data_IF_643462856108
#
_entry.id   IF_643462856108
#
_cell.length_a   1.000
_cell.length_b   1.000
_cell.length_c   1.000
_cell.angle_alpha   90.00
_cell.angle_beta   90.00
_cell.angle_gamma   90.00
#
_symmetry.space_group_name_H-M   'P 1'
#
loop_
_entity.id
_entity.type
_entity.pdbx_description
1 polymer ?
#
# COMPACT_ATOMS: atom_id res chain seq x y z
N UNK A 1 16.58 5.58 26.61
CA UNK A 1 16.46 4.42 27.62
C UNK A 1 15.98 4.78 28.71
N UNK A 2 14.45 4.15 28.50
CA UNK A 2 13.77 4.24 30.03
C UNK A 2 14.17 3.76 31.29
N UNK A 3 14.43 3.90 32.08
CA UNK A 3 14.81 2.94 33.58
C UNK A 3 13.91 2.12 33.72
N UNK A 4 14.48 0.48 33.59
CA UNK A 4 13.73 -0.59 34.26
C UNK A 4 13.30 -0.65 35.57
N UNK A 5 11.95 -0.57 35.82
CA UNK A 5 11.77 -1.03 37.56
C UNK A 5 12.54 -1.88 38.03
N UNK A 6 12.58 -1.65 39.12
CA UNK A 6 13.27 -3.04 40.18
C UNK A 6 12.66 -4.23 40.25
N UNK A 7 13.08 -5.06 39.35
CA UNK A 7 12.60 -6.93 39.77
C UNK A 7 11.85 -6.99 40.80
N UNK A 8 10.34 -7.11 41.50
CA UNK A 8 9.69 -7.37 42.94
C UNK A 8 9.84 -9.45 42.17
N UNK A 9 9.94 -9.54 43.93
CA UNK A 9 9.68 -11.16 44.22
C UNK A 9 8.39 -11.40 43.80
N UNK A 10 8.18 -12.37 42.75
CA UNK A 10 6.62 -13.06 42.58
C UNK A 10 6.53 -14.03 43.35
N UNK A 11 4.75 -13.99 43.89
CA UNK A 11 4.62 -14.88 44.30
C UNK A 11 3.38 -14.91 43.49
N UNK A 12 2.19 -16.13 44.04
CA UNK A 12 0.88 -16.24 43.44
C UNK A 12 0.35 -15.01 43.61
N UNK A 13 -0.07 -15.10 44.08
CA UNK A 13 -1.09 -13.61 44.47
C UNK A 13 -0.60 -12.38 44.45
N UNK A 14 1.09 -11.89 44.86
CA UNK A 14 1.65 -10.60 45.04
C UNK A 14 3.28 -10.32 44.60
N UNK A 15 3.17 -9.40 44.51
CA UNK A 15 4.91 -8.59 44.27
C UNK A 15 5.21 -8.23 45.05
N UNK A 16 6.38 -8.65 45.79
CA UNK A 16 6.75 -8.10 46.75
C UNK A 16 8.56 -7.37 46.44
N UNK A 17 8.62 -6.57 47.42
CA UNK A 17 9.76 -5.56 47.28
C UNK A 17 10.24 -5.31 48.47
N UNK A 18 11.67 -5.78 48.72
CA UNK A 18 12.69 -5.73 49.65
C UNK A 18 13.06 -4.19 50.07
N UNK A 19 12.63 -3.69 51.25
CA UNK A 19 13.19 -2.46 51.28
C UNK A 19 14.03 -2.62 52.89
N UNK A 20 15.51 -2.22 53.14
CA UNK A 20 16.18 -2.60 53.85
C UNK A 20 16.02 -0.58 54.43
N UNK A 21 15.57 -0.76 55.91
CA UNK A 21 15.68 0.64 56.63
C UNK A 21 16.28 0.74 57.63
N UNK A 22 17.34 1.76 57.67
CA UNK A 22 17.98 2.22 59.12
C UNK A 22 16.81 2.49 60.23
N UNK A 23 17.74 2.12 61.39
CA UNK A 23 16.72 2.94 62.21
C UNK A 23 16.37 4.47 62.55
N UNK A 24 15.16 5.03 62.99
CA UNK A 24 14.69 6.22 62.85
C UNK A 24 15.31 7.00 61.34
N UNK A 25 15.42 6.02 60.57
CA UNK A 25 15.15 6.71 58.94
C UNK A 25 13.70 6.08 58.10
N UNK A 26 13.33 7.29 57.35
CA UNK A 26 12.05 7.35 56.70
C UNK A 26 12.21 7.39 55.48
N UNK A 27 11.51 6.06 54.25
CA UNK A 27 12.32 6.39 53.13
C UNK A 27 10.53 6.23 52.46
N UNK A 28 10.55 7.25 51.48
CA UNK A 28 9.55 7.36 50.42
C UNK A 28 9.64 6.58 49.12
N UNK A 29 8.77 5.34 49.25
CA UNK A 29 8.93 4.14 48.21
C UNK A 29 7.63 4.83 46.97
N UNK A 30 8.56 4.81 46.36
CA UNK A 30 7.82 5.41 44.49
C UNK A 30 7.97 4.48 43.70
N UNK A 31 6.83 3.68 43.33
CA UNK A 31 6.89 2.15 42.57
C UNK A 31 6.83 2.82 40.76
N UNK A 32 7.78 2.56 40.07
CA UNK A 32 7.54 2.92 38.62
C UNK A 32 6.94 1.19 38.19
N UNK A 33 5.91 1.50 37.55
CA UNK A 33 5.50 0.02 36.54
C UNK A 33 5.62 0.53 34.98
N UNK A 34 5.66 -0.79 34.28
CA UNK A 34 6.08 -0.61 33.17
C UNK A 34 4.65 -1.72 32.26
N UNK A 35 4.36 -1.41 31.33
CA UNK A 35 3.44 -1.86 30.64
C UNK A 35 3.89 -1.77 29.25
N UNK A 36 4.46 -3.34 28.73
CA UNK A 36 4.34 -3.01 27.36
C UNK A 36 3.09 -3.31 26.81
N UNK A 37 3.20 -2.20 25.19
CA UNK A 37 1.98 -2.37 24.62
C UNK A 37 2.15 -2.50 23.28
N UNK A 38 1.69 -3.80 22.22
CA UNK A 38 1.53 -4.17 20.93
C UNK A 38 0.47 -3.25 20.67
N UNK A 39 1.14 -2.62 19.04
CA UNK A 39 0.43 -2.12 17.84
C UNK A 39 0.42 -3.11 16.86
N UNK A 40 -0.62 -3.53 16.01
CA UNK A 40 -0.74 -3.81 14.50
C UNK A 40 -1.11 -2.69 13.52
N UNK A 41 0.27 -2.98 12.53
CA UNK A 41 0.02 -1.59 11.49
C UNK A 41 -0.17 -2.10 10.12
N UNK A 42 -1.22 -2.17 9.42
CA UNK A 42 -1.25 -2.30 7.89
C UNK A 42 -0.26 -1.84 7.22
N UNK A 43 0.75 -2.45 6.59
CA UNK A 43 1.45 -1.25 5.60
C UNK A 43 0.98 -1.24 4.46
N UNK A 44 0.04 -2.25 3.82
CA UNK A 44 -0.67 -1.78 2.74
C UNK A 44 -1.78 -1.17 2.14
N UNK A 45 -2.16 0.04 3.40
CA UNK A 45 -2.93 0.76 3.17
C UNK A 45 -3.23 2.08 3.52
N UNK A 46 -1.57 2.24 2.77
CA UNK A 46 -0.54 3.77 3.38
C UNK A 46 -0.28 3.91 2.04
N UNK A 47 -0.26 5.57 1.33
CA UNK A 47 0.75 6.00 0.14
C UNK A 47 1.94 6.08 1.28
N UNK A 48 2.56 6.57 0.06
CA UNK A 48 4.26 6.95 0.42
C UNK A 48 4.44 7.54 2.02
N UNK A 49 4.10 9.14 1.65
CA UNK A 49 3.81 9.76 2.75
C UNK A 49 3.16 9.46 4.15
N UNK A 50 2.43 8.87 4.05
CA UNK A 50 1.65 8.36 5.09
C UNK A 50 2.48 7.36 6.04
N UNK A 51 3.12 6.36 4.94
CA UNK A 51 4.59 5.43 5.28
C UNK A 51 5.61 6.56 6.28
N UNK A 52 6.01 7.41 4.97
CA UNK A 52 6.87 7.79 5.60
C UNK A 52 7.14 8.82 6.94
N UNK A 53 5.74 9.38 7.46
CA UNK A 53 5.37 9.95 8.59
C UNK A 53 5.56 9.58 9.40
N UNK A 54 5.02 7.77 9.53
CA UNK A 54 5.25 6.69 10.52
C UNK A 54 6.14 6.56 10.73
N UNK A 55 7.10 5.85 9.83
CA UNK A 55 8.23 5.88 10.16
C UNK A 55 9.28 6.90 10.78
N UNK A 56 8.95 8.16 10.38
CA UNK A 56 9.92 8.91 11.34
C UNK A 56 9.26 9.21 12.69
N UNK A 57 8.01 9.24 12.93
CA UNK A 57 7.27 9.51 14.12
C UNK A 57 8.40 7.67 15.19
N UNK A 58 8.14 6.78 14.67
CA UNK A 58 8.90 6.06 15.22
C UNK A 58 10.82 6.00 15.58
N UNK A 59 10.99 6.94 14.66
CA UNK A 59 12.75 6.99 14.85
C UNK A 59 12.72 8.02 15.83
N UNK A 60 12.00 8.67 15.83
CA UNK A 60 11.80 10.29 16.94
C UNK A 60 11.98 9.51 18.47
N UNK A 61 10.79 8.31 18.50
CA UNK A 61 10.44 7.54 19.68
C UNK A 61 11.51 6.32 19.81
N UNK A 62 12.75 6.39 19.09
CA UNK A 62 13.88 5.59 19.34
C UNK A 62 13.35 4.06 19.10
N UNK A 63 12.12 3.79 18.50
CA UNK A 63 11.19 2.13 18.86
C UNK A 63 12.17 1.54 17.37
N UNK A 64 12.49 2.21 16.32
CA UNK A 64 13.42 1.71 15.64
C UNK A 64 14.37 2.12 14.95
N UNK A 65 16.08 1.04 14.87
CA UNK A 65 16.75 1.50 14.61
C UNK A 65 17.26 2.09 13.28
N UNK A 66 18.05 2.33 13.06
CA UNK A 66 18.41 3.44 10.96
C UNK A 66 18.64 2.22 10.38
N UNK A 67 18.96 0.91 10.48
CA UNK A 67 18.58 -0.19 10.04
C UNK A 67 17.57 -0.65 9.00
N UNK A 68 16.93 -0.70 9.90
CA UNK A 68 15.42 -1.09 10.12
C UNK A 68 14.12 0.46 9.12
N UNK A 69 14.77 1.31 9.73
CA UNK A 69 14.28 2.60 9.07
C UNK A 69 14.84 2.77 7.18
N UNK A 70 15.75 2.27 6.98
CA UNK A 70 16.02 2.05 5.96
C UNK A 70 15.31 1.28 5.08
N UNK A 71 15.18 -0.19 5.37
CA UNK A 71 14.55 -1.23 4.96
C UNK A 71 12.97 -0.86 4.72
N UNK A 72 12.33 -0.02 6.54
CA UNK A 72 10.96 0.33 5.92
C UNK A 72 11.17 1.67 4.98
N UNK A 73 11.50 2.31 4.31
CA UNK A 73 11.89 3.25 3.03
C UNK A 73 11.78 2.45 1.93
N UNK A 74 12.79 1.83 1.93
CA UNK A 74 12.95 0.97 0.65
C UNK A 74 11.50 0.57 0.11
N UNK A 75 10.89 -0.37 0.95
CA UNK A 75 9.28 -0.78 1.07
C UNK A 75 8.64 0.47 0.99
N UNK A 76 8.57 1.38 1.28
CA UNK A 76 7.42 2.34 0.77
C UNK A 76 7.51 2.95 -0.20
N UNK A 77 8.95 2.86 -0.94
CA UNK A 77 9.07 3.09 -2.30
C UNK A 77 8.18 2.02 -3.51
N UNK A 78 8.61 0.48 -3.03
CA UNK A 78 7.74 -0.40 -3.87
C UNK A 78 6.43 -0.26 -3.63
N UNK A 79 5.52 0.54 -2.57
CA UNK A 79 4.59 0.49 -2.34
C UNK A 79 3.88 1.71 -3.65
N UNK A 80 4.92 2.86 -3.23
CA UNK A 80 4.35 4.05 -4.49
C UNK A 80 4.02 3.28 -5.80
N UNK A 81 5.39 2.61 -5.79
CA UNK A 81 5.42 1.82 -7.27
C UNK A 81 4.51 0.97 -7.64
N UNK A 82 3.79 0.25 -6.74
CA UNK A 82 2.47 -0.76 -6.90
C UNK A 82 1.33 0.19 -6.71
N UNK A 83 1.06 1.30 -6.05
CA UNK A 83 -0.09 2.01 -6.23
C UNK A 83 0.16 2.77 -7.91
N UNK A 84 1.38 3.30 -8.08
CA UNK A 84 1.52 3.92 -9.44
C UNK A 84 1.03 3.05 -10.66
N UNK A 85 1.78 1.68 -10.50
CA UNK A 85 1.07 0.68 -11.49
C UNK A 85 -0.61 0.36 -11.47
N UNK A 86 -0.94 -0.15 -10.14
CA UNK A 86 -2.50 -0.12 -9.82
C UNK A 86 -3.44 1.33 -10.34
N UNK A 87 -3.22 2.58 -10.48
CA UNK A 87 -3.82 3.56 -10.82
C UNK A 87 -3.71 3.51 -12.68
N UNK A 88 -2.32 3.52 -12.84
CA UNK A 88 -2.25 2.99 -14.50
C UNK A 88 -3.32 1.98 -15.05
N UNK A 89 -2.83 1.10 -14.65
CA UNK A 89 -4.62 -0.44 -14.25
C UNK A 89 -6.02 0.33 -14.81
N UNK A 90 -6.65 1.65 -13.86
CA UNK A 90 -7.66 1.72 -13.98
C UNK A 90 -8.12 2.65 -14.57
N UNK A 91 -6.80 3.61 -15.08
CA UNK A 91 -7.18 4.32 -16.45
C UNK A 91 -7.49 3.66 -17.69
N UNK A 92 -6.60 3.10 -18.10
CA UNK A 92 -6.73 1.88 -19.09
C UNK A 92 -7.73 0.49 -18.90
N UNK A 93 -8.34 0.33 -17.93
CA UNK A 93 -9.96 -0.08 -17.79
C UNK A 93 -10.97 0.83 -18.24
N UNK A 94 -10.64 2.48 -17.50
CA UNK A 94 -11.71 3.13 -18.00
C UNK A 94 -11.36 3.79 -19.44
N UNK A 95 -10.30 3.29 -20.21
CA UNK A 95 -10.15 4.16 -21.74
C UNK A 95 -11.11 2.95 -22.54
N UNK A 96 -10.56 1.85 -21.68
CA UNK A 96 -11.59 0.46 -22.91
C UNK A 96 -12.96 0.29 -22.48
N UNK A 97 -13.19 0.76 -21.09
CA UNK A 97 -15.17 0.92 -21.22
C UNK A 97 -15.23 2.03 -21.84
N UNK A 98 -14.85 3.25 -22.08
CA UNK A 98 -15.31 4.30 -22.94
C UNK A 98 -15.57 3.93 -24.36
N UNK A 99 -14.36 3.29 -24.80
CA UNK A 99 -13.97 3.10 -26.38
C UNK A 99 -15.54 1.62 -26.22
N UNK A 100 -15.49 1.06 -25.70
CA UNK A 100 -16.65 -0.11 -25.88
C UNK A 100 -18.10 0.55 -25.94
N UNK A 101 -18.06 1.57 -24.90
CA UNK A 101 -19.74 2.16 -24.92
C UNK A 101 -19.70 3.17 -26.44
N UNK A 102 -18.47 3.63 -26.67
CA UNK A 102 -18.25 3.86 -28.27
C UNK A 102 -18.58 3.52 -29.33
N UNK A 103 -17.72 2.26 -28.76
CA UNK A 103 -17.95 1.29 -30.44
C UNK A 103 -19.40 0.63 -30.87
N UNK A 104 -20.60 0.83 -29.64
CA UNK A 104 -21.53 0.37 -29.75
C UNK A 104 -22.58 1.31 -30.36
N UNK A 105 -22.28 2.51 -29.76
CA UNK A 105 -23.05 3.77 -30.41
C UNK A 105 -22.08 4.15 -31.97
N UNK A 106 -21.23 4.16 -32.39
CA UNK A 106 -20.76 3.66 -33.79
C UNK A 106 -21.69 2.27 -34.42
N UNK A 107 -21.74 1.39 -33.70
CA UNK A 107 -22.33 0.52 -34.93
C UNK A 107 -24.11 1.04 -34.95
N UNK A 108 -24.24 1.05 -34.27
CA UNK A 108 -25.86 1.89 -33.97
C UNK A 108 -26.35 3.10 -34.98
N UNK A 109 -25.09 4.02 -35.25
CA UNK A 109 -25.25 4.98 -35.96
C UNK A 109 -25.23 4.56 -37.40
N UNK A 110 -23.87 3.49 -37.92
CA UNK A 110 -23.85 2.69 -39.18
C UNK A 110 -24.79 1.80 -39.43
N UNK A 111 -26.12 1.52 -38.41
CA UNK A 111 -27.49 0.46 -39.23
C UNK A 111 -27.95 1.61 -39.79
N UNK A 112 -27.90 2.87 -39.35
CA UNK A 112 -29.11 4.00 -39.65
C UNK A 112 -29.10 4.18 -40.83
N UNK A 113 -27.45 4.55 -41.32
CA UNK A 113 -26.86 5.01 -42.69
C UNK A 113 -27.36 4.40 -43.89
N UNK A 114 -28.26 5.30 -44.75
CA UNK A 114 -28.86 4.61 -46.22
C UNK A 114 -27.27 4.63 -47.04
N UNK A 115 -27.83 4.17 -48.69
CA UNK A 115 -27.06 3.95 -49.31
C UNK A 115 -26.61 5.09 -50.63
N UNK A 116 -26.98 6.24 -50.05
CA UNK A 116 -26.62 7.29 -50.78
C UNK A 116 -25.15 7.48 -50.78
N UNK A 117 -24.78 8.65 -51.75
CA UNK A 117 -23.39 9.39 -51.70
C UNK A 117 -23.06 9.98 -50.14
N UNK A 118 -23.72 10.71 -49.38
CA UNK A 118 -23.23 10.98 -48.16
C UNK A 118 -22.91 9.81 -47.21
N UNK A 119 -23.83 9.07 -46.97
CA UNK A 119 -23.90 8.11 -46.30
C UNK A 119 -22.52 6.98 -46.80
N UNK A 120 -22.57 6.91 -47.92
CA UNK A 120 -21.01 6.33 -47.87
C UNK A 120 -19.68 6.81 -47.42
N UNK A 121 -19.62 8.33 -47.27
CA UNK A 121 -18.41 8.79 -46.61
C UNK A 121 -18.41 8.46 -45.47
N UNK A 122 -19.48 9.24 -44.88
CA UNK A 122 -19.69 8.77 -43.27
C UNK A 122 -19.46 7.32 -42.77
N UNK A 123 -20.26 6.16 -43.57
CA UNK A 123 -19.74 5.04 -43.52
C UNK A 123 -18.20 4.60 -43.06
N UNK A 124 -17.57 5.61 -44.34
CA UNK A 124 -16.17 5.25 -44.41
C UNK A 124 -15.52 5.88 -43.09
N UNK A 125 -15.68 6.55 -42.42
CA UNK A 125 -15.32 7.50 -41.16
C UNK A 125 -15.02 6.42 -40.02
N UNK A 126 -16.69 6.16 -40.11
CA UNK A 126 -16.59 5.19 -38.99
C UNK A 126 -15.96 4.17 -38.81
N UNK A 127 -15.76 3.44 -40.18
CA UNK A 127 -15.05 2.24 -40.08
C UNK A 127 -14.03 2.48 -40.10
N UNK A 128 -12.96 3.50 -40.44
CA UNK A 128 -11.77 4.00 -39.95
C UNK A 128 -11.66 4.34 -38.39
N UNK A 129 -12.94 4.92 -37.58
CA UNK A 129 -12.50 5.14 -36.46
C UNK A 129 -12.53 3.67 -35.64
N UNK A 130 -13.54 2.60 -36.04
CA UNK A 130 -13.37 1.63 -35.70
C UNK A 130 -12.42 0.64 -35.76
N UNK A 131 -11.40 0.66 -36.61
CA UNK A 131 -10.06 0.04 -37.15
C UNK A 131 -9.17 1.16 -36.00
N UNK A 132 -9.04 2.25 -35.71
CA UNK A 132 -9.03 2.75 -34.47
C UNK A 132 -8.15 2.29 -33.69
N UNK A 133 -9.64 1.90 -33.38
CA UNK A 133 -9.70 1.57 -31.88
C UNK A 133 -9.93 0.27 -31.29
N UNK A 134 -9.76 -0.78 -32.76
CA UNK A 134 -9.31 -2.39 -32.59
C UNK A 134 -8.04 -1.94 -32.30
N UNK A 135 -7.14 -1.56 -33.02
CA UNK A 135 -5.62 -1.22 -33.22
C UNK A 135 -4.88 -0.48 -30.87
N UNK A 136 -6.01 -0.12 -30.71
CA UNK A 136 -6.04 0.63 -29.63
C UNK A 136 -6.31 -0.48 -28.18
N UNK A 137 -7.56 -1.27 -28.40
CA UNK A 137 -7.75 -2.04 -27.73
C UNK A 137 -6.55 -3.42 -27.45
N UNK A 138 -5.77 -3.47 -28.92
CA UNK A 138 -4.50 -4.25 -28.67
C UNK A 138 -3.55 -4.28 -27.81
N UNK A 139 -3.55 -2.53 -28.04
CA UNK A 139 -2.47 -1.67 -26.95
C UNK A 139 -2.41 -1.82 -25.77
N UNK A 140 -3.89 -1.25 -24.95
CA UNK A 140 -4.49 -1.75 -23.45
C UNK A 140 -4.06 -2.87 -23.20
N UNK A 141 -4.57 -3.86 -24.30
CA UNK A 141 -4.08 -5.35 -23.92
C UNK A 141 -2.87 -5.66 -23.06
N UNK A 142 -2.05 -5.12 -24.21
CA UNK A 142 -0.42 -6.24 -23.97
C UNK A 142 -0.30 -5.01 -22.78
N UNK A 143 -0.95 -3.61 -22.25
CA UNK A 143 -0.14 -2.90 -21.50
C UNK A 143 -0.44 -3.66 -20.32
N UNK A 144 -2.06 -3.71 -19.61
CA UNK A 144 -2.41 -4.85 -18.57
C UNK A 144 -1.75 -5.60 -18.79
N UNK A 145 -1.39 -6.32 -19.22
CA UNK A 145 -0.64 -7.77 -19.00
C UNK A 145 0.67 -7.45 -18.60
N UNK A 146 1.14 -6.35 -19.25
CA UNK A 146 2.57 -5.80 -18.49
C UNK A 146 2.66 -5.29 -17.34
N UNK A 147 1.58 -4.33 -16.64
CA UNK A 147 1.00 -3.92 -15.97
C UNK A 147 0.68 -4.77 -14.72
N UNK A 148 0.12 -5.81 -14.72
CA UNK A 148 -0.10 -7.06 -14.22
C UNK A 148 1.21 -7.91 -13.78
N UNK A 149 2.15 -8.43 -14.59
CA UNK A 149 3.42 -8.60 -13.96
C UNK A 149 3.68 -8.25 -13.34
N UNK A 150 3.99 -6.90 -13.57
CA UNK A 150 4.71 -5.75 -13.10
C UNK A 150 3.94 -5.77 -11.22
N UNK A 151 2.65 -5.80 -11.04
CA UNK A 151 2.17 -5.55 -9.90
C UNK A 151 2.40 -6.94 -9.00
N UNK A 152 2.32 -8.07 -9.75
CA UNK A 152 2.55 -9.15 -9.22
C UNK A 152 4.08 -9.23 -8.66
N UNK A 153 4.84 -9.19 -9.25
CA UNK A 153 6.74 -8.95 -9.11
C UNK A 153 6.57 -8.43 -7.69
N UNK A 154 6.44 -6.79 -8.03
CA UNK A 154 6.60 -5.86 -6.60
C UNK A 154 5.27 -6.49 -5.01
N UNK A 155 4.42 -6.99 -5.26
CA UNK A 155 3.50 -7.79 -4.46
C UNK A 155 4.90 -8.80 -3.65
N UNK A 156 4.90 -9.49 -4.66
CA UNK A 156 5.93 -11.01 -3.97
C UNK A 156 6.98 -10.19 -3.22
N UNK A 157 7.93 -9.60 -4.12
CA UNK A 157 9.35 -8.63 -3.12
C UNK A 157 9.04 -7.69 -2.03
N UNK A 158 7.23 -7.21 -2.03
CA UNK A 158 7.41 -6.86 -0.78
C UNK A 158 7.21 -7.69 0.30
N UNK A 159 6.59 -8.78 -0.05
CA UNK A 159 5.89 -9.96 0.73
C UNK A 159 6.85 -10.47 1.25
N UNK A 160 8.03 -10.73 0.39
CA UNK A 160 9.86 -11.12 0.80
C UNK A 160 10.43 -10.33 1.92
N UNK A 161 10.13 -8.79 1.52
CA UNK A 161 11.00 -8.11 2.28
C UNK A 161 10.16 -7.97 3.83
N UNK A 162 8.93 -7.77 3.69
CA UNK A 162 8.25 -8.00 5.16
C UNK A 162 8.13 -9.11 5.92
N UNK A 163 8.59 -9.96 5.40
CA UNK A 163 8.92 -11.47 6.46
C UNK A 163 10.18 -11.24 6.95
N UNK A 164 11.54 -11.07 5.65
CA UNK A 164 12.22 -10.17 6.79
C UNK A 164 12.75 -9.96 7.92
N UNK A 165 11.61 -8.67 8.04
CA UNK A 165 11.60 -8.13 9.17
C UNK A 165 10.96 -8.38 10.43
N UNK A 166 10.00 -9.49 9.81
CA UNK A 166 9.13 -10.46 10.68
C UNK A 166 9.89 -11.30 11.54
N UNK A 167 10.44 -11.39 12.87
CA UNK A 167 10.80 -12.24 13.97
C UNK A 167 10.49 -13.32 13.85
N UNK A 168 11.04 -14.98 13.91
CA UNK A 168 10.41 -16.43 14.06
C UNK A 168 9.57 -16.63 14.94
#
# INVERSE_FOLDING_TARGET
IVEKPVDPEETPNYWRFKITLKPKDAINFKLKEQKENYSSNYLWNYNKDDFSKRIGFYVKQKFINPELEEKLRDIAELIQNLNNHRTMTEKLNNERSLMTDEQVRLRENLTVLGDDSQSASLKERYIKKLNNQESRFEEIKKELETLEKKIRNINKVVGEKINLLTPP
#
